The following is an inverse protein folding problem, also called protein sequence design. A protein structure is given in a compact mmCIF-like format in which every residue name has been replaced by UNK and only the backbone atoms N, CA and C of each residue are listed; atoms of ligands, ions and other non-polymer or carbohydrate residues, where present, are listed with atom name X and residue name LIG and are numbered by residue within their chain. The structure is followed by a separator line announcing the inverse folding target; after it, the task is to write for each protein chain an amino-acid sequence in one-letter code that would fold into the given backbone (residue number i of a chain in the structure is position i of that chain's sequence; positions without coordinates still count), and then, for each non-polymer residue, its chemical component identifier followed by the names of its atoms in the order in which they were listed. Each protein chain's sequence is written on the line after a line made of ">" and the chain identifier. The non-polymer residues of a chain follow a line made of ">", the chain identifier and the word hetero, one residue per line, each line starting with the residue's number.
data_IF_053560773665
#
_entry.id   IF_053560773665
#
_cell.length_a   1.000
_cell.length_b   1.000
_cell.length_c   1.000
_cell.angle_alpha   90.00
_cell.angle_beta   90.00
_cell.angle_gamma   90.00
#
_symmetry.space_group_name_H-M   'P 1'
#
loop_
_entity.id
_entity.type
_entity.pdbx_description
1 polymer ?
#
# COMPACT_ATOMS: atom_id res chain seq x y z
N UNK A 1 40.23 -6.07 22.78
CA UNK A 1 39.36 -6.12 22.10
C UNK A 1 38.25 -6.90 21.08
N UNK A 2 37.21 -7.85 22.22
CA UNK A 2 36.39 -8.34 21.30
C UNK A 2 35.17 -7.79 20.60
N UNK A 3 34.75 -7.71 19.35
CA UNK A 3 33.81 -6.73 18.65
C UNK A 3 32.96 -7.90 18.06
N UNK A 4 31.53 -7.50 18.12
CA UNK A 4 30.56 -8.38 17.11
C UNK A 4 29.96 -7.91 16.76
N UNK A 5 29.42 -8.45 15.55
CA UNK A 5 27.92 -7.49 14.79
C UNK A 5 26.84 -8.35 14.63
N UNK A 6 25.96 -8.15 14.65
CA UNK A 6 24.62 -8.50 14.38
C UNK A 6 23.96 -7.63 13.39
N UNK A 7 23.20 -8.57 12.22
CA UNK A 7 22.40 -7.99 11.64
C UNK A 7 21.05 -8.34 12.28
N UNK A 8 19.65 -7.66 11.32
CA UNK A 8 18.84 -7.63 11.42
C UNK A 8 17.80 -7.07 10.46
N UNK A 9 16.81 -7.20 10.36
CA UNK A 9 15.95 -8.65 11.11
C UNK A 9 16.68 -9.98 10.37
N UNK A 10 16.50 -11.27 11.62
CA UNK A 10 16.82 -12.46 11.04
C UNK A 10 16.40 -13.21 9.92
N UNK A 11 14.83 -12.85 9.68
CA UNK A 11 14.22 -13.25 8.62
C UNK A 11 13.25 -12.14 7.59
N UNK A 12 12.71 -12.22 6.98
CA UNK A 12 11.84 -11.22 5.94
C UNK A 12 11.06 -12.03 5.00
N UNK A 13 9.90 -11.82 4.84
CA UNK A 13 8.69 -12.00 3.31
C UNK A 13 8.45 -10.62 2.67
N UNK A 14 8.68 -10.48 1.58
CA UNK A 14 8.26 -9.09 0.95
C UNK A 14 7.83 -9.70 -0.78
N UNK A 15 6.51 -9.13 -1.26
CA UNK A 15 7.02 -9.26 -2.73
C UNK A 15 8.16 -8.54 -3.23
N UNK A 16 8.19 -9.39 -4.16
CA UNK A 16 9.23 -8.65 -5.94
C UNK A 16 8.62 -7.02 -5.89
N UNK A 17 9.69 -6.43 -6.28
CA UNK A 17 9.68 -5.12 -7.07
C UNK A 17 9.32 -4.31 -5.13
N UNK A 18 9.34 -4.75 -4.40
CA UNK A 18 9.44 -3.99 -2.61
C UNK A 18 10.91 -3.54 -2.59
N UNK A 19 11.36 -2.36 -1.63
CA UNK A 19 12.61 -2.38 -1.08
C UNK A 19 12.22 -3.28 0.74
N UNK A 20 13.84 -3.72 0.88
CA UNK A 20 14.31 -4.08 2.30
C UNK A 20 15.05 -3.64 2.86
N UNK A 21 14.86 -3.09 3.95
CA UNK A 21 16.13 -2.57 4.84
C UNK A 21 16.50 -3.53 5.64
N UNK A 22 17.93 -3.65 6.24
CA UNK A 22 18.87 -4.28 7.27
C UNK A 22 19.04 -3.45 7.40
N UNK A 23 19.58 -3.62 9.01
CA UNK A 23 20.34 -2.94 10.27
C UNK A 23 21.55 -3.80 10.59
N UNK A 24 22.54 -3.27 10.49
CA UNK A 24 23.62 -3.72 11.65
C UNK A 24 23.92 -3.31 12.65
N UNK A 25 24.29 -3.83 14.13
CA UNK A 25 24.58 -3.26 15.10
C UNK A 25 25.70 -3.72 15.64
N UNK A 26 27.03 -3.14 15.61
CA UNK A 26 28.62 -3.20 15.58
C UNK A 26 28.46 -2.94 17.22
N UNK A 27 29.17 -3.61 18.24
CA UNK A 27 29.46 -3.47 19.20
C UNK A 27 30.86 -3.91 19.95
N UNK A 28 31.19 -3.72 20.89
CA UNK A 28 32.71 -4.06 21.28
C UNK A 28 32.60 -4.35 23.25
N UNK A 29 33.32 -4.92 23.57
CA UNK A 29 33.74 -4.97 24.97
C UNK A 29 34.72 -4.34 25.33
N UNK A 30 34.91 -2.83 24.83
CA UNK A 30 35.91 -1.92 25.53
C UNK A 30 35.85 -0.70 25.07
N UNK A 31 34.97 -0.02 26.81
CA UNK A 31 35.75 -0.27 27.76
C UNK A 31 34.95 -1.14 28.38
N UNK A 32 33.49 -1.24 27.73
CA UNK A 32 32.58 -2.44 28.78
C UNK A 32 31.81 -3.06 27.64
N UNK A 33 31.17 -4.38 28.04
CA UNK A 33 30.44 -5.75 26.93
C UNK A 33 29.68 -4.56 26.44
N UNK A 34 29.18 -4.58 25.24
CA UNK A 34 27.98 -3.82 24.62
C UNK A 34 28.21 -2.14 24.05
N UNK A 35 29.50 -2.25 24.35
CA UNK A 35 29.86 -0.56 23.57
C UNK A 35 29.70 -0.69 22.29
N UNK A 36 29.02 0.14 21.55
CA UNK A 36 28.50 0.93 20.64
C UNK A 36 29.77 1.44 19.76
N UNK A 37 30.36 0.44 18.10
CA UNK A 37 31.05 1.41 17.49
C UNK A 37 31.25 2.31 16.65
N UNK A 38 31.29 3.62 16.75
CA UNK A 38 31.18 4.65 15.93
C UNK A 38 32.19 4.89 14.58
N UNK A 39 31.33 4.60 13.68
CA UNK A 39 32.30 4.87 12.82
C UNK A 39 32.80 4.16 11.70
N UNK A 40 32.51 2.93 11.73
CA UNK A 40 33.12 1.94 10.97
C UNK A 40 32.59 1.89 9.89
N UNK A 41 32.62 1.19 8.72
CA UNK A 41 32.59 0.43 7.78
C UNK A 41 32.05 -0.57 7.44
N UNK A 42 30.78 -0.71 7.59
CA UNK A 42 29.73 -2.15 7.49
C UNK A 42 29.85 -2.61 6.03
N UNK A 43 30.22 -3.42 5.39
CA UNK A 43 29.68 -4.14 4.44
C UNK A 43 28.83 -5.13 4.34
N UNK A 44 27.45 -5.28 3.96
CA UNK A 44 26.76 -5.65 3.40
C UNK A 44 26.69 -6.80 2.26
N UNK A 45 26.18 -7.93 2.24
CA UNK A 45 26.81 -8.89 0.70
C UNK A 45 25.74 -9.60 0.89
N UNK A 46 24.91 -10.05 -0.06
CA UNK A 46 24.02 -10.87 -0.65
C UNK A 46 24.85 -12.28 -1.10
N UNK A 47 25.14 -13.29 -0.28
CA UNK A 47 25.77 -14.45 -0.30
C UNK A 47 25.27 -15.72 -1.16
N UNK A 48 23.74 -15.67 -1.24
CA UNK A 48 23.53 -16.79 -1.83
C UNK A 48 21.67 -16.46 -2.38
N UNK A 49 21.53 -16.61 -3.01
CA UNK A 49 19.92 -16.62 -3.80
C UNK A 49 20.15 -15.36 -4.86
N UNK A 50 18.72 -15.19 -5.47
CA UNK A 50 18.31 -14.80 -6.98
C UNK A 50 19.25 -13.27 -7.04
N UNK A 51 19.20 -12.57 -5.19
CA UNK A 51 20.43 -11.51 -5.48
C UNK A 51 21.54 -11.68 -5.62
N UNK A 52 22.44 -12.46 -5.01
CA UNK A 52 23.68 -12.98 -5.13
C UNK A 52 24.66 -11.63 -6.16
N UNK A 53 25.76 -11.14 -4.74
CA UNK A 53 26.75 -10.12 -5.32
C UNK A 53 25.76 -8.33 -5.29
N UNK A 54 24.65 -8.47 -4.58
CA UNK A 54 23.87 -7.28 -3.77
C UNK A 54 24.64 -6.99 -2.81
N UNK A 55 25.58 -5.62 -3.03
CA UNK A 55 26.19 -4.94 -1.96
C UNK A 55 26.18 -3.78 -1.47
N UNK A 56 26.68 -3.01 0.24
CA UNK A 56 26.24 -1.99 -0.03
C UNK A 56 27.24 -1.70 1.33
N UNK A 57 27.88 -0.45 1.61
CA UNK A 57 28.66 0.18 2.81
C UNK A 57 27.84 1.05 3.05
N UNK A 58 27.92 1.36 4.37
CA UNK A 58 27.39 2.11 5.36
C UNK A 58 28.50 2.35 6.59
N UNK A 59 28.59 3.59 7.42
CA UNK A 59 29.19 3.37 8.39
C UNK A 59 28.46 3.49 9.65
N UNK A 60 28.82 2.79 10.30
CA UNK A 60 28.06 3.33 12.00
C UNK A 60 27.65 4.43 12.27
N UNK A 61 26.55 4.75 12.79
CA UNK A 61 26.45 6.09 13.74
C UNK A 61 26.92 5.87 14.91
N UNK A 62 26.68 7.05 15.96
CA UNK A 62 26.80 6.70 17.60
C UNK A 62 25.99 5.64 18.23
N UNK A 63 25.67 4.76 17.73
CA UNK A 63 24.41 4.17 18.53
C UNK A 63 25.08 2.73 17.99
N UNK A 64 25.93 2.37 16.86
CA UNK A 64 26.43 1.50 16.41
C UNK A 64 26.04 0.93 15.18
N UNK A 65 25.11 1.33 14.98
CA UNK A 65 24.19 1.08 13.48
C UNK A 65 24.29 1.93 12.16
N UNK A 66 24.52 0.53 11.35
CA UNK A 66 24.30 0.92 9.97
C UNK A 66 23.24 0.18 9.44
N UNK A 67 22.97 1.14 8.02
CA UNK A 67 21.89 0.37 7.54
C UNK A 67 22.00 0.06 6.19
N UNK A 68 21.53 -0.69 5.60
CA UNK A 68 21.29 -1.39 3.94
C UNK A 68 20.20 -1.20 3.49
N UNK A 69 19.98 -1.11 2.27
CA UNK A 69 18.24 -1.47 1.56
C UNK A 69 18.32 -1.74 0.14
N UNK A 70 17.41 -2.89 -0.45
CA UNK A 70 18.08 -3.37 -1.54
C UNK A 70 16.41 -3.47 -2.26
N UNK A 71 16.08 -3.68 -3.37
CA UNK A 71 14.95 -3.83 -3.75
C UNK A 71 15.48 -5.40 -4.58
N UNK A 72 13.77 -6.13 -4.09
CA UNK A 72 14.04 -7.66 -4.89
C UNK A 72 13.48 -7.94 -6.24
N UNK A 73 14.15 -8.21 -7.02
CA UNK A 73 13.57 -8.23 -8.55
C UNK A 73 13.44 -9.53 -9.24
N UNK A 74 13.70 -10.77 -8.00
CA UNK A 74 12.88 -11.91 -8.71
C UNK A 74 12.97 -12.54 -7.31
N UNK A 75 12.02 -13.28 -7.70
CA UNK A 75 11.62 -14.83 -6.82
C UNK A 75 12.85 -15.74 -6.11
N UNK A 76 12.57 -15.90 -5.18
CA UNK A 76 13.42 -16.84 -4.64
C UNK A 76 13.96 -16.11 -2.71
N UNK A 77 14.90 -17.08 -2.36
CA UNK A 77 15.65 -16.31 -0.86
C UNK A 77 17.13 -16.39 -0.99
N UNK A 78 16.71 -15.16 -0.33
CA UNK A 78 18.19 -14.81 -0.86
C UNK A 78 19.16 -14.76 0.63
N UNK A 79 20.35 -14.70 1.11
CA UNK A 79 20.81 -14.89 2.64
C UNK A 79 22.31 -14.01 2.09
N UNK A 80 21.91 -12.76 3.43
CA UNK A 80 22.94 -11.83 3.31
C UNK A 80 23.59 -11.97 4.67
N UNK A 81 25.06 -11.45 4.40
CA UNK A 81 26.12 -11.59 5.95
C UNK A 81 26.56 -10.25 5.74
N UNK A 82 26.85 -9.38 6.77
CA UNK A 82 27.37 -7.86 7.55
C UNK A 82 29.18 -8.70 7.67
N UNK A 83 30.03 -7.77 6.96
CA UNK A 83 31.08 -7.60 7.63
C UNK A 83 32.19 -6.26 8.01
N UNK A 84 32.92 -6.13 8.86
CA UNK A 84 33.84 -5.06 8.95
C UNK A 84 35.22 -5.19 9.70
N UNK A 85 36.08 -4.71 9.09
CA UNK A 85 37.59 -4.49 9.55
C UNK A 85 37.36 -3.83 11.58
N UNK A 86 37.60 -4.82 12.39
CA UNK A 86 37.85 -4.37 13.85
C UNK A 86 38.90 -3.35 13.88
N UNK A 87 39.27 -3.12 15.29
CA UNK A 87 40.81 -1.77 15.35
C UNK A 87 41.97 -3.22 15.60
N UNK A 88 42.49 -4.49 15.35
CA UNK A 88 43.16 -5.15 15.02
C UNK A 88 43.18 -5.59 13.75
N UNK A 89 42.85 -5.35 12.59
CA UNK A 89 42.43 -5.65 11.41
C UNK A 89 42.13 -6.64 11.01
N UNK A 90 41.21 -7.22 12.33
CA UNK A 90 40.42 -8.81 11.06
C UNK A 90 38.90 -8.13 11.09
N UNK A 91 38.67 -9.22 10.47
CA UNK A 91 37.37 -9.60 9.78
C UNK A 91 36.85 -10.09 10.76
N UNK A 92 35.45 -9.02 11.21
CA UNK A 92 34.66 -9.95 12.05
C UNK A 92 32.97 -9.90 11.31
N UNK A 93 31.97 -10.73 10.82
CA UNK A 93 30.98 -11.34 10.25
C UNK A 93 30.28 -11.43 11.30
N UNK A 94 28.64 -11.15 10.68
CA UNK A 94 27.50 -11.30 11.22
C UNK A 94 27.02 -12.71 11.39
N UNK A 95 25.52 -12.95 12.13
CA UNK A 95 24.94 -14.12 11.68
C UNK A 95 24.25 -13.91 10.42
N UNK A 96 23.93 -14.86 9.54
CA UNK A 96 23.25 -14.81 8.35
C UNK A 96 21.67 -14.33 8.24
N UNK A 97 21.00 -13.85 7.90
CA UNK A 97 19.81 -13.31 8.14
C UNK A 97 19.22 -13.32 6.18
N UNK A 98 17.99 -14.20 6.15
CA UNK A 98 16.93 -14.22 5.25
C UNK A 98 16.32 -13.67 4.57
N UNK A 99 16.06 -12.83 3.72
CA UNK A 99 15.05 -12.82 2.81
C UNK A 99 14.35 -13.51 1.84
N UNK A 100 12.95 -13.88 1.83
CA UNK A 100 12.43 -14.42 1.02
C UNK A 100 11.81 -13.84 -0.18
N UNK A 101 11.92 -13.33 -1.14
CA UNK A 101 11.11 -13.06 -2.05
C UNK A 101 9.90 -14.21 -2.72
N UNK A 102 8.59 -13.42 -2.39
CA UNK A 102 7.61 -14.06 -3.45
C UNK A 102 7.18 -13.58 -4.57
N UNK A 103 6.59 -14.25 -5.49
CA UNK A 103 5.98 -13.31 -6.29
C UNK A 103 4.47 -12.51 -5.72
N UNK A 104 4.64 -10.93 -5.95
CA UNK A 104 3.98 -10.55 -5.66
C UNK A 104 2.38 -10.53 -6.13
N UNK A 105 0.85 -10.59 -5.63
CA UNK A 105 -0.02 -10.99 -6.15
C UNK A 105 -0.07 -10.47 -7.62
N UNK A 106 -0.28 -11.46 -8.12
CA UNK A 106 -0.17 -11.40 -10.05
C UNK A 106 -0.67 -9.96 -10.18
N UNK A 107 -0.03 -9.03 -11.59
CA UNK A 107 -0.17 -7.69 -11.79
C UNK A 107 -2.00 -8.11 -12.57
N UNK A 108 -2.84 -7.15 -11.86
CA UNK A 108 -4.41 -7.58 -11.85
C UNK A 108 -4.07 -7.65 -13.47
N UNK A 109 -5.13 -8.92 -14.08
CA UNK A 109 -5.21 -8.92 -15.27
C UNK A 109 -5.37 -7.76 -15.78
N UNK A 110 -4.82 -7.00 -16.35
CA UNK A 110 -5.14 -6.16 -16.51
C UNK A 110 -6.23 -5.88 -17.74
N UNK A 111 -6.28 -6.84 -18.26
CA UNK A 111 -7.95 -7.80 -19.07
C UNK A 111 -8.28 -6.89 -20.11
N UNK A 112 -7.27 -5.88 -20.81
CA UNK A 112 -7.96 -5.01 -21.64
C UNK A 112 -8.29 -3.37 -20.72
N UNK A 113 -8.25 -3.54 -20.09
CA UNK A 113 -8.82 -2.01 -18.62
C UNK A 113 -8.01 -0.87 -19.05
N UNK A 114 -8.14 -0.16 -19.57
CA UNK A 114 -7.52 1.38 -20.32
C UNK A 114 -8.35 2.22 -19.02
N UNK A 115 -9.49 2.19 -18.57
CA UNK A 115 -9.58 2.75 -17.02
C UNK A 115 -10.58 2.42 -16.48
N UNK A 116 -11.59 2.98 -15.62
CA UNK A 116 -12.66 2.82 -15.00
C UNK A 116 -12.83 3.99 -14.53
N UNK A 117 -14.11 4.56 -14.62
CA UNK A 117 -14.52 6.06 -14.33
C UNK A 117 -15.75 5.91 -13.94
N UNK A 118 -16.55 6.61 -13.26
CA UNK A 118 -17.75 6.54 -12.44
C UNK A 118 -17.98 7.80 -11.47
N UNK A 119 -19.50 7.99 -11.15
CA UNK A 119 -20.10 8.72 -10.49
C UNK A 119 -21.03 9.08 -10.37
N UNK A 120 -22.02 9.24 -8.83
CA UNK A 120 -23.20 8.95 -8.96
C UNK A 120 -23.35 9.07 -7.12
N UNK A 121 -24.32 8.08 -7.14
CA UNK A 121 -25.13 8.36 -5.68
C UNK A 121 -25.30 7.08 -5.41
N UNK A 122 -25.07 6.51 -4.05
CA UNK A 122 -25.50 5.05 -3.17
C UNK A 122 -26.51 5.20 -2.05
N UNK A 123 -27.51 4.47 -2.15
CA UNK A 123 -28.87 4.40 -1.50
C UNK A 123 -28.72 4.73 -0.29
N UNK A 124 -29.00 5.97 0.50
CA UNK A 124 -28.69 5.97 2.09
C UNK A 124 -30.25 5.90 2.88
N UNK A 125 -31.09 5.42 2.40
CA UNK A 125 -32.33 5.01 2.64
C UNK A 125 -33.11 6.47 3.42
N UNK A 126 -32.67 7.19 3.37
CA UNK A 126 -33.10 8.81 3.73
C UNK A 126 -33.38 9.28 2.21
N UNK A 127 -34.84 10.48 2.39
CA UNK A 127 -35.47 10.92 0.66
C UNK A 127 -34.59 12.00 1.54
N UNK A 128 -33.83 12.66 0.09
CA UNK A 128 -33.10 13.81 0.14
C UNK A 128 -31.80 14.07 1.15
N UNK A 129 -31.13 13.25 0.98
CA UNK A 129 -29.75 12.76 1.71
C UNK A 129 -28.85 11.86 0.94
N UNK A 130 -28.60 11.95 -0.12
CA UNK A 130 -27.57 11.26 -0.90
C UNK A 130 -25.96 11.57 -0.35
N UNK A 131 -25.57 10.23 -0.58
CA UNK A 131 -24.30 10.20 -0.72
C UNK A 131 -23.93 10.03 -2.09
N UNK A 132 -22.56 11.08 -2.66
CA UNK A 132 -21.93 11.13 -3.90
C UNK A 132 -20.85 10.96 -3.92
N UNK A 133 -20.35 10.38 -4.97
CA UNK A 133 -19.05 9.88 -5.34
C UNK A 133 -18.71 9.88 -6.76
N UNK A 134 -17.45 10.03 -6.84
CA UNK A 134 -16.13 10.60 -8.17
C UNK A 134 -15.36 9.79 -8.22
N UNK A 135 -15.39 9.24 -9.39
CA UNK A 135 -13.81 8.84 -9.47
C UNK A 135 -13.08 8.11 -10.75
N UNK A 136 -11.80 8.35 -10.81
CA UNK A 136 -11.08 7.65 -12.05
C UNK A 136 -9.72 6.66 -11.89
N UNK A 137 -9.91 5.98 -12.30
CA UNK A 137 -8.45 4.98 -11.62
C UNK A 137 -8.04 4.93 -13.56
N UNK A 138 -6.83 5.12 -13.59
CA UNK A 138 -6.04 4.44 -14.68
C UNK A 138 -4.98 3.88 -14.25
N UNK A 139 -4.79 2.88 -15.35
CA UNK A 139 -3.53 1.38 -14.65
C UNK A 139 -2.22 2.76 -14.78
N UNK A 140 -1.23 2.84 -14.20
CA UNK A 140 0.24 3.14 -14.02
C UNK A 140 0.87 2.80 -15.02
N UNK A 141 1.61 3.54 -15.86
CA UNK A 141 3.15 3.46 -16.46
C UNK A 141 2.81 2.28 -17.43
N UNK A 142 3.41 1.55 -15.82
CA UNK A 142 4.09 0.29 -15.98
C UNK A 142 2.81 -1.33 -16.08
N UNK A 143 2.02 -0.50 -15.76
CA UNK A 143 0.39 -1.61 -15.76
C UNK A 143 0.48 -2.59 -14.33
N UNK A 144 1.25 -1.84 -13.68
CA UNK A 144 1.74 -2.96 -12.24
C UNK A 144 0.62 -2.38 -11.05
N UNK A 145 -0.53 -1.48 -11.46
CA UNK A 145 -1.17 -1.08 -10.53
C UNK A 145 -2.10 -0.36 -11.21
N UNK A 146 -3.02 0.48 -10.47
CA UNK A 146 -4.10 1.59 -10.41
C UNK A 146 -3.48 3.24 -9.99
N UNK A 147 -3.51 3.86 -10.76
CA UNK A 147 -3.73 5.80 -10.03
C UNK A 147 -4.71 6.16 -9.75
N UNK A 148 -5.29 6.18 -8.56
CA UNK A 148 -6.83 5.92 -8.19
C UNK A 148 -6.84 8.06 -7.62
N UNK A 149 -7.98 7.98 -8.88
CA UNK A 149 -8.39 9.51 -7.98
C UNK A 149 -9.74 9.68 -7.41
N UNK A 150 -10.03 9.39 -6.48
CA UNK A 150 -11.42 8.88 -6.06
C UNK A 150 -12.02 10.15 -4.47
N UNK A 151 -13.36 10.74 -4.75
CA UNK A 151 -13.79 11.37 -3.93
C UNK A 151 -15.05 10.96 -3.03
N UNK A 152 -15.43 10.45 -2.20
CA UNK A 152 -16.73 10.19 -1.97
C UNK A 152 -17.01 11.39 -0.16
N UNK A 153 -18.58 11.91 -0.35
CA UNK A 153 -18.95 13.02 0.62
C UNK A 153 -20.66 11.66 0.97
N UNK A 154 -20.11 11.44 2.40
CA UNK A 154 -21.34 11.14 2.68
C UNK A 154 -22.27 12.31 3.05
N UNK A 155 -23.71 12.21 3.29
CA UNK A 155 -24.60 13.26 3.82
C UNK A 155 -24.33 15.11 3.27
N UNK A 156 -25.43 15.72 2.68
CA UNK A 156 -25.26 16.90 2.28
C UNK A 156 -24.13 17.15 0.82
N UNK A 157 -23.55 16.04 0.70
CA UNK A 157 -22.67 16.70 -0.26
C UNK A 157 -21.23 17.61 0.02
N UNK A 158 -21.04 16.78 1.46
CA UNK A 158 -19.82 17.22 2.11
C UNK A 158 -20.11 18.76 2.67
N UNK A 159 -21.37 19.16 3.12
CA UNK A 159 -21.66 20.47 3.76
C UNK A 159 -21.81 19.97 5.13
N UNK A 160 -21.38 20.90 5.82
CA UNK A 160 -21.28 20.56 7.59
C UNK A 160 -22.96 21.01 7.73
N UNK A 161 -23.54 19.91 8.29
CA UNK A 161 -24.71 20.17 9.15
C UNK A 161 -24.84 21.30 9.90
N UNK A 162 -25.65 22.53 9.16
CA UNK A 162 -26.33 23.62 10.58
C UNK A 162 -26.97 23.08 11.36
N UNK A 163 -27.43 21.84 11.54
CA UNK A 163 -28.63 21.28 12.18
C UNK A 163 -27.70 20.16 13.34
N UNK A 164 -27.90 21.00 14.86
CA UNK A 164 -27.52 20.14 15.65
C UNK A 164 -28.59 18.80 16.33
N UNK A 165 -27.44 18.00 16.52
CA UNK A 165 -27.56 16.42 17.00
C UNK A 165 -27.72 15.71 15.48
N UNK A 166 -27.59 16.60 14.25
CA UNK A 166 -27.22 15.61 13.09
C UNK A 166 -25.72 14.51 12.96
N UNK A 167 -25.67 13.66 12.21
CA UNK A 167 -24.06 13.28 12.20
C UNK A 167 -23.40 14.25 10.97
N UNK A 168 -22.13 14.58 11.86
CA UNK A 168 -21.23 15.35 10.70
C UNK A 168 -20.83 14.81 9.49
N UNK A 169 -20.95 15.14 8.22
CA UNK A 169 -20.80 14.42 7.02
C UNK A 169 -19.34 14.12 6.88
N UNK A 170 -19.07 13.06 6.53
CA UNK A 170 -17.72 12.47 6.13
C UNK A 170 -17.24 13.00 4.74
N UNK A 171 -15.74 13.41 4.22
CA UNK A 171 -15.38 13.40 3.33
C UNK A 171 -14.09 12.31 3.57
N UNK A 172 -13.97 11.31 2.05
CA UNK A 172 -12.76 10.71 2.22
C UNK A 172 -12.14 10.49 0.60
N UNK A 173 -11.44 11.43 0.43
CA UNK A 173 -10.15 11.55 -0.33
C UNK A 173 -9.38 9.93 -0.69
N UNK A 174 -9.25 9.62 -2.31
CA UNK A 174 -8.04 8.89 -2.60
C UNK A 174 -7.37 9.93 -3.73
N UNK A 175 -6.20 9.29 -3.65
CA UNK A 175 -5.22 10.53 -5.14
C UNK A 175 -3.92 9.75 -4.57
N UNK A 176 -3.98 8.82 -4.82
CA UNK A 176 -2.28 7.57 -4.43
C UNK A 176 -2.73 6.59 -5.55
N UNK A 177 -1.35 5.92 -5.59
CA UNK A 177 -1.16 4.85 -6.27
C UNK A 177 -2.17 3.55 -5.31
N UNK A 178 -2.97 2.47 -5.86
CA UNK A 178 -3.08 1.60 -4.80
C UNK A 178 -2.05 0.35 -4.90
N UNK A 179 -2.33 0.06 -3.22
CA UNK A 179 -1.53 -0.80 -3.05
C UNK A 179 -1.99 -2.21 -3.42
N UNK A 180 -3.02 -2.85 -3.51
CA UNK A 180 -3.80 -3.92 -4.16
C UNK A 180 -4.93 -3.60 -5.10
N UNK A 181 -4.74 -4.51 -6.26
CA UNK A 181 -6.10 -4.24 -6.78
C UNK A 181 -6.14 -5.51 -7.39
N UNK A 182 -7.48 -6.21 -7.27
CA UNK A 182 -7.91 -7.43 -7.72
C UNK A 182 -9.02 -7.24 -8.67
N UNK A 183 -9.33 -7.80 -10.05
CA UNK A 183 -10.35 -8.02 -10.81
C UNK A 183 -11.48 -8.81 -10.38
N UNK A 184 -12.45 -8.27 -10.10
CA UNK A 184 -13.65 -9.09 -9.05
C UNK A 184 -14.87 -9.45 -10.57
N UNK A 185 -14.70 -8.57 -11.49
CA UNK A 185 -15.65 -8.68 -12.61
C UNK A 185 -15.07 -9.00 -13.91
N UNK A 186 -15.06 -9.87 -15.07
CA UNK A 186 -15.19 -9.69 -16.03
C UNK A 186 -16.16 -9.70 -17.15
N UNK A 187 -16.44 -9.00 -18.47
CA UNK A 187 -17.08 -9.15 -19.51
C UNK A 187 -17.21 -10.81 -20.25
N UNK A 188 -17.79 -11.07 -21.67
CA UNK A 188 -17.62 -12.10 -21.98
C UNK A 188 -15.83 -12.52 -22.48
N UNK A 189 -15.65 -11.37 -22.85
CA UNK A 189 -13.90 -11.18 -23.93
C UNK A 189 -12.98 -11.36 -22.60
N UNK A 190 -13.02 -11.20 -21.60
CA UNK A 190 -11.98 -11.24 -20.28
C UNK A 190 -11.79 -10.24 -19.96
N UNK A 191 -12.39 -8.99 -20.71
CA UNK A 191 -12.18 -7.76 -19.79
C UNK A 191 -12.25 -7.56 -18.82
N UNK A 192 -11.49 -6.61 -17.70
CA UNK A 192 -11.46 -6.22 -16.66
C UNK A 192 -12.90 -5.39 -16.28
N UNK A 193 -13.96 -5.68 -15.82
CA UNK A 193 -15.51 -4.57 -15.51
C UNK A 193 -16.07 -4.52 -14.44
N UNK A 194 -14.55 -4.77 -13.33
CA UNK A 194 -15.06 -4.66 -12.03
C UNK A 194 -13.72 -4.95 -11.39
N UNK A 195 -13.80 -3.61 -10.49
CA UNK A 195 -11.92 -4.13 -9.55
C UNK A 195 -12.30 -3.81 -7.90
N UNK A 196 -11.62 -4.59 -7.09
CA UNK A 196 -11.73 -4.20 -5.57
C UNK A 196 -9.87 -3.80 -5.59
N UNK A 197 -9.79 -2.47 -4.82
CA UNK A 197 -8.53 -1.72 -4.52
C UNK A 197 -8.51 -1.65 -3.06
N UNK A 198 -7.18 -1.86 -2.26
CA UNK A 198 -6.70 -1.03 -1.12
C UNK A 198 -5.92 0.31 -1.91
N UNK A 199 -6.36 1.57 -0.98
CA UNK A 199 -5.56 2.35 -1.22
C UNK A 199 -5.41 3.62 -0.01
N UNK A 200 -4.09 4.17 -0.06
CA UNK A 200 -4.43 5.68 0.75
C UNK A 200 -5.21 6.05 0.86
N UNK A 201 -5.99 6.54 1.72
CA UNK A 201 -7.29 7.81 1.80
C UNK A 201 -7.42 8.96 2.93
N UNK A 202 -7.75 10.25 2.50
CA UNK A 202 -7.92 11.02 3.35
C UNK A 202 -8.93 10.99 4.54
N UNK A 203 -9.20 11.18 5.17
CA UNK A 203 -10.15 11.25 5.39
C UNK A 203 -11.11 12.62 6.45
N UNK A 204 -12.12 12.95 6.63
CA UNK A 204 -12.32 14.40 6.84
C UNK A 204 -13.95 14.50 7.52
N UNK A 205 -13.60 14.54 9.10
CA UNK A 205 -14.92 14.21 9.55
C UNK A 205 -15.08 15.38 9.66
N UNK A 206 -16.64 16.47 9.47
CA UNK A 206 -16.53 17.53 9.56
C UNK A 206 -17.42 18.49 11.08
N UNK A 207 -16.90 17.40 11.84
CA UNK A 207 -17.12 18.16 13.05
C UNK A 207 -16.87 19.27 13.93
N UNK A 208 -17.13 19.94 14.56
CA UNK A 208 -16.27 21.10 15.20
C UNK A 208 -14.36 21.15 16.01
N UNK A 209 -13.87 21.21 14.30
CA UNK A 209 -12.40 20.33 14.60
C UNK A 209 -11.76 19.96 13.23
N UNK A 210 -13.00 20.09 12.43
CA UNK A 210 -12.37 19.17 11.07
C UNK A 210 -11.02 18.22 11.41
N UNK A 211 -11.54 17.42 12.09
CA UNK A 211 -10.26 16.36 12.11
C UNK A 211 -10.18 15.42 10.30
N UNK A 212 -8.75 15.29 10.27
CA UNK A 212 -8.39 14.42 9.38
C UNK A 212 -7.58 13.27 9.99
N UNK A 213 -7.58 12.09 9.47
CA UNK A 213 -7.11 10.98 9.05
C UNK A 213 -6.75 10.07 8.27
N UNK A 214 -5.42 9.95 7.97
CA UNK A 214 -5.18 8.90 6.67
C UNK A 214 -5.09 7.23 7.08
N UNK A 215 -5.18 6.84 6.36
CA UNK A 215 -5.94 5.07 6.57
C UNK A 215 -5.58 4.50 5.14
N UNK A 216 -5.95 3.15 5.27
CA UNK A 216 -6.04 2.41 3.65
C UNK A 216 -7.77 2.02 3.95
N UNK A 217 -8.38 2.25 2.94
CA UNK A 217 -9.62 2.33 2.26
C UNK A 217 -9.65 0.99 1.33
N UNK A 218 -10.82 0.46 1.36
CA UNK A 218 -11.48 -0.67 0.53
C UNK A 218 -12.01 0.27 -0.65
N UNK A 219 -11.80 -0.12 -1.78
CA UNK A 219 -13.05 0.39 -3.01
C UNK A 219 -13.60 -0.80 -4.02
N UNK A 220 -14.64 -1.16 -3.89
CA UNK A 220 -15.12 -1.85 -4.90
C UNK A 220 -16.17 -1.31 -5.99
N UNK A 221 -15.50 -1.50 -6.87
CA UNK A 221 -16.38 -0.67 -8.12
C UNK A 221 -16.70 -2.03 -9.47
N UNK A 222 -17.91 -1.84 -10.23
CA UNK A 222 -18.05 -2.97 -10.71
C UNK A 222 -18.84 -2.17 -11.81
N UNK A 223 -18.78 -2.20 -13.05
CA UNK A 223 -20.03 -1.53 -14.39
C UNK A 223 -20.56 -3.28 -14.91
N UNK A 224 -21.67 -3.20 -14.72
CA UNK A 224 -22.25 -4.40 -15.16
C UNK A 224 -23.73 -4.03 -16.33
N UNK A 225 -23.40 -3.08 -16.90
CA UNK A 225 -23.73 -2.29 -18.58
C UNK A 225 -24.50 -1.51 -18.60
N UNK A 226 -25.18 -0.69 -19.14
CA UNK A 226 -26.12 0.33 -19.73
C UNK A 226 -27.42 0.39 -19.02
N UNK A 227 -28.15 0.79 -18.87
CA UNK A 227 -27.49 2.30 -18.18
C UNK A 227 -26.90 2.07 -17.02
N UNK A 228 -26.54 1.71 -16.16
CA UNK A 228 -25.59 1.31 -15.25
C UNK A 228 -26.38 1.79 -13.57
N UNK A 229 -27.44 2.75 -13.73
CA UNK A 229 -27.99 2.81 -12.82
C UNK A 229 -29.13 1.65 -12.59
N UNK A 230 -28.63 1.30 -10.81
CA UNK A 230 -29.67 0.38 -9.99
C UNK A 230 -28.72 -1.36 -11.18
N UNK A 231 -27.53 -1.47 -11.60
CA UNK A 231 -27.13 -2.37 -12.15
C UNK A 231 -25.45 -2.28 -11.56
N UNK A 232 -24.79 -0.84 -11.50
CA UNK A 232 -23.34 -1.34 -11.16
C UNK A 232 -23.32 -0.74 -10.04
N UNK A 233 -21.94 -1.68 -9.78
CA UNK A 233 -22.10 -1.81 -7.72
C UNK A 233 -21.11 -0.40 -7.74
N UNK A 234 -21.24 0.32 -6.12
CA UNK A 234 -19.67 1.30 -5.85
C UNK A 234 -19.74 0.87 -3.76
N UNK A 235 -19.00 0.09 -3.92
CA UNK A 235 -18.57 -0.24 -2.44
C UNK A 235 -17.07 0.63 -2.22
N UNK A 236 -17.29 1.39 -0.77
CA UNK A 236 -16.47 2.57 0.16
C UNK A 236 -16.34 1.75 1.37
N UNK A 237 -15.34 1.31 1.82
CA UNK A 237 -15.09 0.84 3.32
C UNK A 237 -13.85 1.46 3.46
N UNK A 238 -13.83 2.54 5.21
CA UNK A 238 -12.81 2.87 5.66
C UNK A 238 -13.24 2.16 7.10
N UNK A 239 -12.13 1.12 7.14
CA UNK A 239 -11.68 0.33 8.21
C UNK A 239 -11.85 1.07 9.86
N UNK A 240 -10.73 1.61 9.45
CA UNK A 240 -10.76 2.73 11.05
C UNK A 240 -11.80 3.44 11.65
N UNK A 241 -12.96 3.75 10.87
CA UNK A 241 -14.47 4.54 11.14
C UNK A 241 -15.69 3.60 11.48
N UNK A 242 -15.39 2.40 10.68
CA UNK A 242 -16.12 1.26 10.51
C UNK A 242 -17.19 2.03 9.47
N UNK A 243 -17.14 2.81 8.32
CA UNK A 243 -17.97 3.36 7.55
C UNK A 243 -17.86 2.10 6.26
N UNK A 244 -19.13 2.02 5.90
CA UNK A 244 -19.23 1.85 4.43
C UNK A 244 -20.63 2.02 4.09
N UNK A 245 -20.03 2.60 2.79
CA UNK A 245 -20.98 3.24 1.71
C UNK A 245 -22.14 1.83 1.37
N UNK A 246 -22.11 1.07 2.00
CA UNK A 246 -23.33 -0.37 1.49
C UNK A 246 -24.02 0.25 3.23
N UNK A 247 -24.84 1.39 2.89
CA UNK A 247 -25.99 1.47 4.80
C UNK A 247 -27.20 0.82 3.84
N UNK A 248 -27.92 0.30 2.90
CA UNK A 248 -29.24 -0.47 3.24
C UNK A 248 -29.02 -2.18 2.80
N UNK A 249 -28.06 -2.43 3.04
CA UNK A 249 -27.53 -3.91 2.15
C UNK A 249 -27.46 -4.23 0.87
N UNK A 250 -26.91 -3.12 -0.09
CA UNK A 250 -26.90 -3.16 -1.27
C UNK A 250 -25.84 -2.03 -1.93
N UNK A 251 -25.15 -2.83 -2.54
CA UNK A 251 -23.79 -1.89 -3.20
C UNK A 251 -24.26 -1.14 -4.42
N UNK A 252 -25.17 -1.35 -4.87
CA UNK A 252 -26.07 -0.73 -5.97
C UNK A 252 -25.91 0.98 -6.41
N UNK A 253 -25.58 1.71 -7.52
CA UNK A 253 -25.83 2.73 -7.80
C UNK A 253 -27.17 3.10 -7.44
N UNK A 254 -27.56 4.07 -7.21
CA UNK A 254 -29.05 4.91 -7.24
C UNK A 254 -28.95 5.73 -8.44
N UNK A 255 -28.28 6.41 -8.65
CA UNK A 255 -27.79 7.30 -9.65
C UNK A 255 -26.94 6.88 -10.04
N UNK A 256 -26.26 7.96 -11.34
CA UNK A 256 -25.01 7.73 -12.09
C UNK A 256 -24.85 6.84 -13.17
N UNK A 257 -23.75 6.76 -13.39
CA UNK A 257 -23.01 5.27 -14.31
C UNK A 257 -21.43 5.15 -13.38
N UNK A 258 -21.21 3.90 -14.09
CA UNK A 258 -19.95 3.41 -13.99
C UNK A 258 -19.51 2.68 -14.99
N UNK A 259 -18.28 3.66 -15.84
CA UNK A 259 -18.16 3.25 -17.28
C UNK A 259 -16.58 2.06 -16.84
N UNK A 260 -16.31 0.87 -17.42
CA UNK A 260 -14.89 0.38 -17.68
C UNK A 260 -15.18 0.56 -19.12
N UNK A 261 -14.36 1.14 -19.38
CA UNK A 261 -13.08 1.29 -20.78
C UNK A 261 -12.21 0.35 -20.95
N UNK A 262 -12.15 -0.59 -21.80
CA UNK A 262 -11.93 -1.74 -22.37
C UNK A 262 -10.81 -1.63 -23.72
N UNK A 263 -9.71 -1.83 -24.09
CA UNK A 263 -8.93 -2.04 -25.23
C UNK A 263 -9.60 -3.00 -26.31
N UNK A 264 -10.31 -2.36 -27.18
CA UNK A 264 -10.97 -2.83 -28.26
C UNK A 264 -9.39 -3.31 -29.43
N UNK A 265 -9.27 -4.49 -29.15
CA UNK A 265 -8.08 -5.40 -29.49
C UNK A 265 -7.96 -4.98 -30.99
#
# INVERSE_FOLDING_TARGET
>A
VISDIDLSPDGAVNPVGTSHSLTATVTTDDPTPGTPIEGTDVTFEGISGPHTGTTGVDATDGSGIATFSYTGTAVGIDTIEGTFIDALGRTQRSNRVTKEWIEGPPPPPSGGLVKITGGGAVPTGEKNHGHSFGFNMIPTADGSSLDVNLEYNDNHFGKASGKKGQPSPLQIHINDVATSVTVIATDADGNAIGVEIEAACEIRNLEPGNVRSDELCRVRVVDNGEPGKGVDVFQLDSPSTGYGSNIVGSDLIEKGNIQAHVDDD
#
